data_IF_848647725065
#
_entry.id   IF_848647725065
#
_cell.length_a   1.000
_cell.length_b   1.000
_cell.length_c   1.000
_cell.angle_alpha   90.00
_cell.angle_beta   90.00
_cell.angle_gamma   90.00
#
_symmetry.space_group_name_H-M   'P 1'
#
loop_
_entity.id
_entity.type
_entity.pdbx_description
1 polymer ?
#
# COMPACT_ATOMS: atom_id res chain seq x y z
N UNK A 1 -0.42 20.79 -34.51
CA UNK A 1 0.31 20.96 -32.80
C UNK A 1 -0.71 20.79 -31.73
N UNK A 2 -0.49 19.96 -30.95
CA UNK A 2 0.48 19.91 -29.92
C UNK A 2 0.31 18.79 -29.60
N UNK A 3 1.82 18.08 -29.64
CA UNK A 3 2.12 16.92 -29.06
C UNK A 3 2.77 17.03 -27.80
N UNK A 4 1.98 16.69 -26.55
CA UNK A 4 2.32 17.08 -25.00
C UNK A 4 2.34 15.19 -24.54
N UNK A 5 3.71 14.95 -24.53
CA UNK A 5 4.33 14.63 -23.59
C UNK A 5 3.60 13.39 -23.19
N UNK A 6 3.70 12.02 -24.02
CA UNK A 6 3.57 10.71 -23.23
C UNK A 6 5.48 10.16 -22.91
N UNK A 7 5.33 11.01 -21.96
CA UNK A 7 6.95 9.92 -21.15
C UNK A 7 6.29 8.92 -20.09
N UNK A 8 6.75 7.82 -21.01
CA UNK A 8 6.23 6.51 -20.33
C UNK A 8 6.74 6.69 -18.86
N UNK A 9 6.23 6.32 -17.96
CA UNK A 9 6.07 5.73 -16.54
C UNK A 9 7.57 5.48 -16.21
N UNK A 10 8.71 5.83 -15.67
CA UNK A 10 9.75 5.31 -15.90
C UNK A 10 9.77 3.90 -14.81
N UNK A 11 10.15 3.49 -15.51
CA UNK A 11 9.81 1.72 -14.97
C UNK A 11 10.34 1.84 -13.48
N UNK A 12 9.52 1.76 -12.86
CA UNK A 12 9.01 1.70 -11.44
C UNK A 12 10.42 0.76 -10.68
N UNK A 13 11.42 1.52 -10.27
CA UNK A 13 12.89 0.40 -10.55
C UNK A 13 11.83 -0.70 -8.80
N UNK A 14 12.34 -2.24 -9.70
CA UNK A 14 12.13 -2.94 -8.87
C UNK A 14 12.84 -3.15 -7.82
N UNK A 15 13.38 -1.87 -7.65
CA UNK A 15 15.10 -1.90 -6.08
C UNK A 15 13.52 -1.53 -5.09
N UNK A 16 12.61 -1.13 -4.78
CA UNK A 16 11.68 -0.51 -3.85
C UNK A 16 11.01 -1.66 -2.90
N UNK A 17 10.73 -2.82 -3.10
CA UNK A 17 10.01 -3.82 -2.51
C UNK A 17 10.37 -4.29 -1.33
N UNK A 18 9.80 -4.90 -0.35
CA UNK A 18 10.24 -5.64 0.62
C UNK A 18 11.31 -6.30 0.51
N UNK A 19 12.79 -6.66 0.75
CA UNK A 19 13.42 -7.75 0.50
C UNK A 19 14.53 -7.14 -0.07
N UNK A 20 14.29 -6.27 -0.87
CA UNK A 20 15.26 -5.48 -1.40
C UNK A 20 16.63 -5.05 -0.53
N UNK A 21 18.05 -4.96 -1.20
CA UNK A 21 18.86 -4.87 -0.87
C UNK A 21 18.72 -3.11 -0.28
N UNK A 22 19.67 -2.91 0.88
CA UNK A 22 19.87 -1.95 1.34
C UNK A 22 21.45 -1.38 1.13
N UNK A 23 22.10 -1.65 1.04
CA UNK A 23 23.35 -1.66 0.79
C UNK A 23 24.04 -0.10 -0.17
N UNK A 24 23.49 0.23 -0.56
CA UNK A 24 23.38 1.08 -1.20
C UNK A 24 22.89 2.63 -0.89
N UNK A 25 22.09 2.39 -0.20
CA UNK A 25 21.24 3.31 0.82
C UNK A 25 21.73 4.67 1.56
N UNK A 26 21.75 5.67 1.72
CA UNK A 26 21.94 6.47 2.88
C UNK A 26 20.97 5.99 3.85
N UNK A 27 21.26 6.79 5.19
CA UNK A 27 20.60 6.55 6.22
C UNK A 27 18.98 7.27 6.76
N UNK A 28 18.93 8.61 5.13
CA UNK A 28 17.99 9.65 5.04
C UNK A 28 17.45 8.53 3.96
N UNK A 29 17.48 8.13 3.10
CA UNK A 29 16.81 6.90 2.50
C UNK A 29 16.08 5.78 3.20
N UNK A 30 16.85 5.27 4.04
CA UNK A 30 16.21 3.93 5.21
C UNK A 30 15.42 4.55 5.68
N UNK A 31 15.41 6.08 6.42
CA UNK A 31 14.16 6.90 7.35
C UNK A 31 13.06 6.86 6.44
N UNK A 32 13.19 7.35 5.10
CA UNK A 32 11.83 7.48 4.02
C UNK A 32 11.41 6.61 3.33
N UNK A 33 12.11 5.24 3.70
CA UNK A 33 11.20 3.77 3.07
C UNK A 33 10.94 2.97 4.18
N UNK A 34 11.25 3.95 5.79
CA UNK A 34 10.82 3.17 7.07
C UNK A 34 9.63 3.83 6.94
N UNK A 35 9.13 4.95 6.53
CA UNK A 35 8.06 6.15 6.83
C UNK A 35 7.02 5.42 5.54
N UNK A 36 7.61 5.36 4.34
CA UNK A 36 6.95 4.72 3.55
C UNK A 36 5.72 3.52 3.48
N UNK A 37 6.75 2.54 4.10
CA UNK A 37 6.38 0.95 4.40
C UNK A 37 5.44 0.97 5.96
N UNK A 38 5.98 1.78 6.72
CA UNK A 38 4.48 2.27 7.76
C UNK A 38 3.37 3.02 7.47
N UNK A 39 2.98 3.71 6.94
CA UNK A 39 2.37 4.53 6.18
C UNK A 39 1.22 3.25 5.26
N UNK A 40 2.14 2.47 4.58
CA UNK A 40 1.46 1.25 3.59
C UNK A 40 0.97 0.17 4.79
N UNK A 41 1.06 0.38 6.00
CA UNK A 41 0.98 -0.73 7.27
C UNK A 41 -0.35 -0.26 7.29
N UNK A 42 -0.33 0.97 8.04
CA UNK A 42 -1.67 1.80 8.24
C UNK A 42 -2.74 1.83 7.49
N UNK A 43 -2.17 1.67 6.24
CA UNK A 43 -3.46 1.48 4.86
C UNK A 43 -4.19 0.52 5.02
N UNK A 44 -2.86 -0.86 5.11
CA UNK A 44 -3.67 -2.14 4.99
C UNK A 44 -4.14 -2.65 5.83
N UNK A 45 -3.67 -2.09 7.26
CA UNK A 45 -4.77 -2.25 8.32
C UNK A 45 -6.25 -1.86 8.66
N UNK A 46 -6.02 -0.76 7.90
CA UNK A 46 -7.27 0.23 7.88
C UNK A 46 -8.47 -0.73 6.97
N UNK A 47 -7.90 -0.84 5.81
CA UNK A 47 -8.58 -1.81 4.88
C UNK A 47 -9.11 -3.28 5.65
N UNK A 48 -8.50 -3.74 6.41
CA UNK A 48 -8.96 -5.32 6.83
C UNK A 48 -9.87 -4.95 7.81
N UNK A 49 -9.52 -3.85 8.87
CA UNK A 49 -10.57 -3.78 9.79
C UNK A 49 -12.09 -3.16 8.53
N UNK A 50 -11.94 -2.57 8.10
CA UNK A 50 -13.07 -2.12 7.01
C UNK A 50 -13.65 -3.36 6.44
N UNK A 51 -13.18 -3.86 5.84
CA UNK A 51 -13.80 -5.84 5.73
C UNK A 51 -14.27 -6.52 6.72
N UNK A 52 -13.57 -6.69 7.74
CA UNK A 52 -14.16 -7.24 9.37
C UNK A 52 -15.67 -6.96 9.55
N UNK A 53 -15.61 -5.44 9.62
CA UNK A 53 -16.72 -5.05 9.74
C UNK A 53 -17.61 -5.43 9.23
N UNK A 54 -17.79 -5.23 7.63
CA UNK A 54 -18.45 -5.70 6.87
C UNK A 54 -18.65 -6.99 6.63
N UNK A 55 -18.08 -8.00 7.01
CA UNK A 55 -18.50 -9.19 7.22
C UNK A 55 -19.46 -9.33 8.19
N UNK A 56 -19.00 -9.06 10.11
CA UNK A 56 -20.04 -8.90 10.80
C UNK A 56 -20.88 -8.78 10.42
N UNK A 57 -20.45 -7.14 9.55
CA UNK A 57 -22.39 -6.91 9.94
C UNK A 57 -23.48 -7.70 8.64
N UNK A 58 -22.63 -8.03 8.00
CA UNK A 58 -23.50 -9.29 7.13
C UNK A 58 -23.86 -10.65 7.44
N UNK A 59 -22.88 -10.77 8.66
CA UNK A 59 -23.09 -12.21 9.58
C UNK A 59 -24.28 -11.97 10.45
N UNK A 60 -24.57 -10.97 11.12
CA UNK A 60 -25.62 -10.81 12.26
C UNK A 60 -26.79 -10.47 11.60
N UNK A 61 -27.08 -9.82 10.20
CA UNK A 61 -28.59 -9.94 9.59
C UNK A 61 -28.78 -11.05 9.02
N UNK A 62 -28.08 -12.25 9.06
CA UNK A 62 -28.57 -13.70 8.18
C UNK A 62 -29.02 -14.22 9.86
N UNK A 63 -28.33 -13.97 10.63
CA UNK A 63 -28.67 -14.45 12.43
C UNK A 63 -29.91 -13.79 12.69
N UNK A 64 -30.42 -12.94 12.41
CA UNK A 64 -31.41 -12.72 12.46
C UNK A 64 -32.76 -12.54 11.87
N UNK A 65 -33.01 -13.48 10.90
CA UNK A 65 -33.52 -14.01 10.09
C UNK A 65 -33.77 -15.20 9.57
N UNK A 66 -33.02 -16.23 10.75
CA UNK A 66 -33.38 -17.58 11.00
C UNK A 66 -33.63 -18.00 11.91
#
# INVERSE_FOLDING_TARGET
>A
MAAFDDEPPKPQSQASGPGASLSTLSVFELEDRIRLYRAEIERMEREIQAKKQSRDAAESVFRIDS
#
